data_IF_793141755376
#
_entry.id   IF_793141755376
#
_cell.length_a   1.000
_cell.length_b   1.000
_cell.length_c   1.000
_cell.angle_alpha   90.00
_cell.angle_beta   90.00
_cell.angle_gamma   90.00
#
_symmetry.space_group_name_H-M   'P 1'
#
loop_
_entity.id
_entity.type
_entity.pdbx_description
1 polymer ?
#
# COMPACT_ATOMS: atom_id res chain seq x y z
N UNK A 1 50.74 56.38 8.24
CA UNK A 1 50.47 57.19 9.25
C UNK A 1 48.71 57.76 9.46
N UNK A 2 48.52 57.19 10.35
CA UNK A 2 46.47 57.71 11.10
C UNK A 2 46.12 57.92 10.11
N UNK A 3 45.14 57.33 10.19
CA UNK A 3 43.57 56.63 11.03
C UNK A 3 42.50 57.34 10.97
N UNK A 4 41.84 56.93 11.55
CA UNK A 4 40.58 56.54 12.60
C UNK A 4 39.23 56.04 12.77
N UNK A 5 38.92 54.84 13.74
CA UNK A 5 37.59 55.16 13.91
C UNK A 5 37.10 55.01 12.89
N UNK A 6 35.32 53.86 13.77
CA UNK A 6 34.84 52.45 14.71
C UNK A 6 33.75 52.35 13.87
N UNK A 7 33.94 50.84 14.57
CA UNK A 7 32.13 50.45 14.88
C UNK A 7 31.45 49.12 13.77
N UNK A 8 31.15 48.53 14.51
CA UNK A 8 30.80 47.30 13.47
C UNK A 8 29.70 46.67 12.80
N UNK A 9 29.57 45.75 11.96
CA UNK A 9 28.39 44.69 12.04
C UNK A 9 29.53 43.53 11.91
N UNK A 10 29.47 42.23 12.78
CA UNK A 10 29.85 41.33 12.33
C UNK A 10 28.45 40.31 11.96
N UNK A 11 28.68 39.97 10.78
CA UNK A 11 27.66 38.00 10.71
C UNK A 11 26.47 38.25 11.07
N UNK A 12 24.93 37.83 10.24
CA UNK A 12 23.96 37.10 10.09
C UNK A 12 23.91 36.80 8.44
N UNK A 13 23.35 35.72 8.33
CA UNK A 13 23.80 34.78 7.45
C UNK A 13 22.51 35.25 6.03
N UNK A 14 22.99 34.72 4.69
CA UNK A 14 21.91 34.40 3.85
C UNK A 14 20.57 34.51 3.91
N UNK A 15 20.05 34.79 3.31
CA UNK A 15 18.40 35.18 2.94
C UNK A 15 18.07 33.72 2.07
N UNK A 16 17.26 32.78 2.40
CA UNK A 16 16.77 31.54 2.17
C UNK A 16 16.19 32.16 0.46
N UNK A 17 16.90 31.45 -0.77
CA UNK A 17 15.72 30.99 -1.54
C UNK A 17 15.26 29.45 -1.07
N UNK A 18 14.21 29.39 -0.83
CA UNK A 18 13.84 28.35 -0.55
C UNK A 18 13.28 27.52 -1.69
N UNK A 19 14.50 26.95 -2.49
CA UNK A 19 13.80 26.52 -4.04
C UNK A 19 12.65 24.66 -3.10
N UNK A 20 11.87 24.81 -3.38
CA UNK A 20 10.76 23.83 -3.65
C UNK A 20 11.56 22.81 -3.88
N UNK A 21 11.92 21.62 -3.17
CA UNK A 21 12.41 20.37 -3.21
C UNK A 21 11.43 19.25 -3.12
N UNK A 22 10.61 19.25 -4.69
CA UNK A 22 9.85 18.45 -5.21
C UNK A 22 10.28 16.84 -4.69
N UNK A 23 9.29 16.33 -3.56
CA UNK A 23 9.71 15.21 -3.15
C UNK A 23 9.42 14.32 -3.56
N UNK A 24 9.63 13.80 -4.76
CA UNK A 24 9.30 12.54 -5.40
C UNK A 24 9.99 11.36 -4.87
N UNK A 25 9.04 10.69 -3.94
CA UNK A 25 9.03 9.79 -3.06
C UNK A 25 8.30 8.78 -2.39
N UNK A 26 7.00 8.79 -3.09
CA UNK A 26 6.34 8.51 -2.04
C UNK A 26 5.48 6.91 -3.03
N UNK A 27 5.54 6.21 -4.24
CA UNK A 27 4.73 5.34 -4.83
C UNK A 27 5.40 3.82 -4.61
N UNK A 28 6.59 3.77 -4.45
CA UNK A 28 7.23 2.75 -4.69
C UNK A 28 7.37 1.53 -3.44
N UNK A 29 7.27 2.33 -2.15
CA UNK A 29 6.79 2.00 -0.65
C UNK A 29 5.70 0.86 -0.83
N UNK A 30 4.69 1.34 -1.76
CA UNK A 30 3.31 0.29 -1.26
C UNK A 30 3.12 -1.17 -2.02
N UNK A 31 4.47 -0.96 -2.84
CA UNK A 31 4.55 -2.32 -3.63
C UNK A 31 5.98 -2.95 -3.66
N UNK A 32 6.80 -2.42 -2.39
CA UNK A 32 7.99 -3.03 -2.38
C UNK A 32 7.96 -4.54 -2.67
N UNK A 33 7.50 -5.70 -3.09
CA UNK A 33 7.27 -6.57 -3.50
C UNK A 33 7.18 -6.83 -5.03
N UNK A 34 8.23 -7.00 -5.58
CA UNK A 34 7.83 -7.20 -6.99
C UNK A 34 6.49 -8.04 -7.89
N UNK A 35 5.68 -7.69 -8.53
CA UNK A 35 4.69 -8.10 -9.26
C UNK A 35 3.15 -7.86 -8.49
N UNK A 36 3.54 -7.34 -6.96
CA UNK A 36 2.05 -6.47 -6.22
C UNK A 36 1.17 -5.79 -6.89
N UNK A 37 2.20 -4.50 -7.63
CA UNK A 37 1.70 -3.54 -8.24
C UNK A 37 1.09 -3.74 -9.38
N UNK A 38 1.63 -5.14 -10.32
CA UNK A 38 0.93 -5.22 -11.88
C UNK A 38 -0.46 -6.08 -11.32
N UNK A 39 -0.49 -6.62 -10.36
CA UNK A 39 -2.04 -7.71 -9.63
C UNK A 39 -2.62 -6.65 -9.33
N UNK A 40 -2.57 -5.94 -7.75
CA UNK A 40 -3.36 -4.54 -8.08
C UNK A 40 -3.75 -3.94 -8.88
N UNK A 41 -3.12 -3.47 -10.08
CA UNK A 41 -3.15 -2.84 -11.17
C UNK A 41 -4.51 -3.11 -12.31
N UNK A 42 -3.92 -4.44 -11.96
CA UNK A 42 -5.27 -5.46 -13.20
C UNK A 42 -6.25 -5.62 -12.36
N UNK A 43 -6.35 -5.53 -10.98
CA UNK A 43 -7.45 -5.91 -10.13
C UNK A 43 -8.65 -4.34 -10.39
N UNK A 44 -7.63 -4.03 -10.36
CA UNK A 44 -8.39 -1.89 -10.42
C UNK A 44 -8.64 -1.80 -12.01
N UNK A 45 -8.26 -2.12 -12.84
CA UNK A 45 -8.47 -1.89 -14.04
C UNK A 45 -9.85 -2.12 -14.23
N UNK A 46 -9.97 -3.41 -13.24
CA UNK A 46 -11.75 -3.93 -13.77
C UNK A 46 -12.76 -3.55 -12.52
N UNK A 47 -12.23 -2.56 -11.37
CA UNK A 47 -13.26 -1.67 -10.52
C UNK A 47 -13.55 -3.07 -9.78
N UNK A 48 -12.54 -4.40 -9.51
CA UNK A 48 -13.04 -5.65 -8.33
C UNK A 48 -12.20 -5.21 -6.95
N UNK A 49 -11.61 -4.11 -6.74
CA UNK A 49 -10.39 -3.91 -5.59
C UNK A 49 -11.27 -3.69 -4.63
N UNK A 50 -12.96 -3.76 -4.82
CA UNK A 50 -13.64 -3.96 -3.31
C UNK A 50 -14.25 -5.41 -3.10
N UNK A 51 -13.99 -6.13 -3.90
CA UNK A 51 -14.56 -7.39 -4.34
C UNK A 51 -13.26 -8.15 -3.02
N UNK A 52 -11.93 -7.64 -3.62
CA UNK A 52 -10.57 -7.70 -3.30
C UNK A 52 -10.62 -7.65 -1.52
N UNK A 53 -10.81 -6.77 -1.47
CA UNK A 53 -11.15 -5.55 0.04
C UNK A 53 -12.14 -6.44 0.99
N UNK A 54 -12.93 -7.01 0.87
CA UNK A 54 -14.18 -7.68 1.47
C UNK A 54 -13.35 -9.15 1.66
N UNK A 55 -13.02 -9.83 0.92
CA UNK A 55 -12.09 -11.09 1.15
C UNK A 55 -10.94 -10.98 2.24
N UNK A 56 -10.19 -9.72 1.91
CA UNK A 56 -9.23 -9.90 3.07
C UNK A 56 -9.38 -8.95 4.44
N UNK A 57 -10.34 -8.17 4.46
CA UNK A 57 -11.04 -7.79 5.54
C UNK A 57 -11.83 -8.77 6.35
N UNK A 58 -12.83 -9.90 5.58
CA UNK A 58 -13.68 -10.43 6.41
C UNK A 58 -12.73 -11.91 6.79
N UNK A 59 -11.35 -12.34 6.41
CA UNK A 59 -10.39 -13.05 6.29
C UNK A 59 -11.65 -14.41 5.38
N UNK A 60 -11.92 -13.89 4.40
CA UNK A 60 -12.60 -15.11 4.36
C UNK A 60 -11.97 -16.70 4.32
N UNK A 61 -12.50 -17.67 4.61
CA UNK A 61 -12.28 -19.25 4.18
C UNK A 61 -12.15 -19.76 2.80
N UNK A 62 -12.79 -18.73 2.04
CA UNK A 62 -12.10 -19.19 0.86
C UNK A 62 -10.41 -19.37 0.41
N UNK A 63 -10.21 -17.81 1.21
CA UNK A 63 -8.66 -17.88 0.97
C UNK A 63 -7.82 -19.06 1.76
N UNK A 64 -8.64 -19.25 2.91
CA UNK A 64 -8.01 -20.73 3.69
C UNK A 64 -7.74 -21.81 2.56
N UNK A 65 -9.24 -22.25 1.99
CA UNK A 65 -9.73 -23.60 1.34
C UNK A 65 -8.98 -23.75 0.65
N UNK A 66 -8.34 -22.86 -0.06
CA UNK A 66 -7.37 -22.53 -1.41
C UNK A 66 -5.59 -22.57 -0.84
N UNK A 67 -5.51 -22.59 0.58
CA UNK A 67 -3.90 -22.15 0.68
C UNK A 67 -3.13 -21.44 0.88
N UNK A 68 -4.01 -20.60 0.38
CA UNK A 68 -3.30 -19.13 0.28
C UNK A 68 -2.88 -18.39 1.78
N UNK A 69 -3.74 -18.52 2.85
CA UNK A 69 -3.61 -17.91 4.17
C UNK A 69 -3.67 -18.75 5.32
N UNK A 70 -3.11 -19.03 5.80
CA UNK A 70 -3.34 -20.33 7.16
C UNK A 70 -3.64 -19.70 7.79
N UNK A 71 -4.54 -20.85 8.54
CA UNK A 71 -5.73 -20.61 9.90
C UNK A 71 -7.04 -21.60 8.98
N UNK A 72 -8.23 -20.67 9.58
CA UNK A 72 -9.35 -21.61 9.36
C UNK A 72 -10.30 -20.32 8.70
N UNK A 73 -10.46 -18.64 8.67
CA UNK A 73 -10.93 -17.62 8.35
C UNK A 73 -12.23 -17.90 8.82
N UNK A 74 -13.27 -16.85 8.22
CA UNK A 74 -14.53 -16.65 8.38
C UNK A 74 -15.50 -17.51 7.29
N UNK A 75 -16.25 -18.04 7.63
CA UNK A 75 -17.30 -18.09 7.38
C UNK A 75 -18.70 -17.79 6.90
N UNK A 76 -18.30 -15.66 6.62
CA UNK A 76 -19.50 -15.05 6.20
C UNK A 76 -19.69 -15.57 4.77
N UNK A 77 -20.70 -16.59 4.29
CA UNK A 77 -20.92 -16.93 3.34
C UNK A 77 -21.71 -15.57 2.15
N UNK A 78 -22.88 -14.85 3.15
CA UNK A 78 -23.52 -13.84 2.36
C UNK A 78 -22.57 -12.62 1.78
N UNK A 79 -21.22 -12.29 2.29
CA UNK A 79 -20.67 -11.47 2.32
C UNK A 79 -19.40 -11.90 0.81
N UNK A 80 -18.55 -13.12 1.74
CA UNK A 80 -17.23 -13.39 0.85
C UNK A 80 -17.57 -14.71 -0.57
N UNK A 81 -18.54 -14.90 -0.61
CA UNK A 81 -19.03 -15.41 -1.50
C UNK A 81 -19.72 -14.59 -3.12
N UNK A 82 -20.24 -13.76 -2.30
CA UNK A 82 -20.29 -12.80 -3.76
C UNK A 82 -19.08 -11.77 -4.22
N UNK A 83 -18.41 -11.61 -2.85
CA UNK A 83 -16.74 -10.87 -3.38
C UNK A 83 -16.09 -11.99 -4.18
N UNK A 84 -16.00 -13.26 -3.72
CA UNK A 84 -15.49 -14.36 -4.44
C UNK A 84 -15.66 -13.80 -5.94
N UNK A 85 -17.21 -14.60 -6.06
CA UNK A 85 -17.29 -14.81 -7.93
C UNK A 85 -17.24 -13.47 -8.45
N UNK A 86 -17.25 -12.52 -8.01
CA UNK A 86 -17.12 -10.96 -8.91
C UNK A 86 -15.67 -11.00 -9.16
N UNK A 87 -14.25 -12.17 -8.64
CA UNK A 87 -13.22 -11.92 -8.97
C UNK A 87 -13.26 -13.40 -9.75
N UNK A 88 -13.67 -13.75 -9.47
CA UNK A 88 -14.14 -15.17 -10.46
C UNK A 88 -14.43 -15.03 -11.50
N UNK A 89 -15.65 -13.88 -12.25
CA UNK A 89 -15.99 -13.44 -13.00
C UNK A 89 -15.02 -12.77 -13.92
N UNK A 90 -14.61 -11.84 -13.16
CA UNK A 90 -13.31 -10.75 -13.62
C UNK A 90 -12.29 -11.46 -14.94
N UNK A 91 -11.80 -13.00 -13.75
CA UNK A 91 -10.99 -13.26 -14.31
C UNK A 91 -9.27 -13.09 -13.47
N UNK A 92 -9.71 -12.58 -12.21
CA UNK A 92 -8.61 -12.26 -11.60
C UNK A 92 -8.07 -12.40 -10.35
N UNK A 93 -8.29 -14.05 -10.38
CA UNK A 93 -8.04 -14.90 -9.03
C UNK A 93 -6.60 -15.22 -8.98
N UNK A 94 -5.45 -15.24 -10.32
CA UNK A 94 -4.15 -15.31 -9.95
C UNK A 94 -3.30 -14.36 -8.96
N UNK A 95 -4.37 -13.20 -9.88
CA UNK A 95 -3.96 -11.91 -9.26
C UNK A 95 -4.18 -11.95 -7.94
N UNK A 96 -5.38 -12.24 -7.50
CA UNK A 96 -5.88 -12.18 -5.60
C UNK A 96 -4.73 -13.33 -5.07
N UNK A 97 -4.54 -14.37 -5.61
CA UNK A 97 -3.85 -15.47 -5.47
C UNK A 97 -2.57 -14.88 -5.25
N UNK A 98 -1.58 -14.69 -6.14
CA UNK A 98 -0.45 -13.46 -6.19
C UNK A 98 -0.38 -12.48 -4.50
N UNK A 99 -1.33 -11.86 -4.35
CA UNK A 99 -1.50 -11.06 -3.43
C UNK A 99 -1.54 -11.25 -2.16
N UNK A 100 -2.16 -12.42 -2.26
CA UNK A 100 -2.73 -13.23 -0.87
C UNK A 100 -1.05 -13.66 -0.64
N UNK A 101 -0.85 -14.89 -1.30
CA UNK A 101 0.22 -15.25 -0.74
C UNK A 101 1.66 -14.84 -0.56
N UNK A 102 1.91 -13.77 -1.23
CA UNK A 102 3.03 -12.92 -1.03
C UNK A 102 2.78 -11.74 0.20
N UNK A 103 1.69 -11.74 0.40
CA UNK A 103 1.64 -10.59 1.36
C UNK A 103 1.35 -9.24 1.08
N UNK A 104 0.86 -9.27 -0.16
CA UNK A 104 1.24 -7.66 -0.32
C UNK A 104 1.22 -6.47 0.77
N UNK A 105 1.80 -5.62 0.66
CA UNK A 105 2.01 -4.25 1.53
C UNK A 105 1.02 -3.16 1.49
N UNK A 106 -0.03 -3.45 0.44
CA UNK A 106 -1.21 -2.56 -0.20
C UNK A 106 -2.53 -3.18 0.76
N UNK A 107 -2.18 -4.49 1.28
CA UNK A 107 -2.93 -5.01 2.02
C UNK A 107 -2.87 -3.98 3.95
N UNK A 108 -1.71 -3.72 4.25
CA UNK A 108 -1.38 -3.59 5.50
C UNK A 108 -1.93 -1.33 5.43
N UNK A 109 -0.99 -1.28 4.21
CA UNK A 109 -1.21 0.27 3.76
C UNK A 109 -3.00 0.69 3.78
N UNK A 110 -4.00 -0.19 3.42
CA UNK A 110 -5.16 -0.03 3.72
C UNK A 110 -5.91 -0.09 4.84
N UNK A 111 -5.25 -0.85 5.60
CA UNK A 111 -5.68 -1.21 6.86
C UNK A 111 -6.97 -2.24 6.42
N UNK A 112 -6.62 -3.11 5.71
CA UNK A 112 -7.51 -4.27 5.49
C UNK A 112 -7.46 -5.64 6.08
N UNK A 113 -5.60 -5.84 6.43
CA UNK A 113 -5.09 -6.65 7.94
C UNK A 113 -4.40 -6.10 8.93
N UNK A 114 -4.87 -6.38 9.76
CA UNK A 114 -4.06 -6.24 10.88
C UNK A 114 -2.60 -6.06 10.65
N UNK A 115 -1.54 -5.27 11.05
CA UNK A 115 -0.14 -5.60 11.42
C UNK A 115 -0.20 -6.38 12.29
N UNK A 116 -0.03 -7.36 12.01
CA UNK A 116 0.30 -8.49 13.52
C UNK A 116 1.95 -8.58 13.62
N UNK A 117 2.23 -7.29 14.42
CA UNK A 117 3.29 -6.95 15.14
C UNK A 117 4.26 -8.44 15.20
N UNK A 118 5.02 -8.72 14.30
CA UNK A 118 5.81 -10.13 14.96
C UNK A 118 6.95 -9.66 15.49
#
# INVERSE_FOLDING_TARGET
MFAYFFMKPLKRCLGFAFVSIVSGTTAYAQYAIPGCENAWNSINAVGRINALAVLIRNDCAVLHRKGWRLGGGNARQDVCTPAWNALVKAGQVTNVEFMVTHNCPVFYRKGWVRSSSF
#
